data_IF_315359162438
#
_entry.id   IF_315359162438
#
_cell.length_a   1.000
_cell.length_b   1.000
_cell.length_c   1.000
_cell.angle_alpha   90.00
_cell.angle_beta   90.00
_cell.angle_gamma   90.00
#
_symmetry.space_group_name_H-M   'P 1'
#
loop_
_entity.id
_entity.type
_entity.pdbx_description
1 polymer ?
#
# COMPACT_ATOMS: atom_id res chain seq x y z
N UNK A 1 22.58 -2.59 15.60
CA UNK A 1 22.03 -3.20 14.39
C UNK A 1 20.40 -2.79 14.92
N UNK A 2 19.98 -3.40 15.98
CA UNK A 2 18.25 -3.39 16.18
C UNK A 2 17.70 -1.82 16.75
N UNK A 3 18.35 -1.21 17.15
CA UNK A 3 17.67 0.72 16.99
C UNK A 3 17.38 0.80 15.39
N UNK A 4 18.32 0.56 14.26
CA UNK A 4 17.81 1.18 12.97
C UNK A 4 17.06 0.35 11.99
N UNK A 5 16.59 -0.46 12.66
CA UNK A 5 14.99 -1.84 12.33
C UNK A 5 14.11 -0.62 12.82
N UNK A 6 13.65 -0.76 14.07
CA UNK A 6 12.62 0.01 14.41
C UNK A 6 12.41 1.08 13.99
N UNK A 7 13.19 1.98 13.70
CA UNK A 7 13.33 3.88 13.33
C UNK A 7 12.69 3.87 11.68
N UNK A 8 13.33 2.38 10.85
CA UNK A 8 12.94 2.67 9.77
C UNK A 8 11.56 1.77 9.50
N UNK A 9 10.71 1.06 10.19
CA UNK A 9 9.67 0.43 10.55
C UNK A 9 8.76 1.48 10.55
N UNK A 10 9.00 2.27 11.77
CA UNK A 10 8.05 3.13 12.48
C UNK A 10 7.68 4.15 11.44
N UNK A 11 8.76 4.94 10.84
CA UNK A 11 8.46 6.03 9.79
C UNK A 11 7.55 5.67 8.39
N UNK A 12 7.90 4.42 8.13
CA UNK A 12 7.15 3.41 7.12
C UNK A 12 5.88 3.57 7.57
N UNK A 13 5.61 3.04 8.59
CA UNK A 13 4.09 2.66 8.93
C UNK A 13 3.41 4.20 8.92
N UNK A 14 4.17 5.38 9.67
CA UNK A 14 3.97 6.44 9.51
C UNK A 14 3.21 7.05 8.61
N UNK A 15 4.39 7.08 7.36
CA UNK A 15 4.15 7.08 6.17
C UNK A 15 3.14 6.85 5.20
N UNK A 16 3.11 5.11 5.49
CA UNK A 16 1.80 4.29 5.16
C UNK A 16 0.44 4.97 5.87
N UNK A 17 0.36 5.44 7.04
CA UNK A 17 -1.68 5.43 7.75
C UNK A 17 -1.18 7.06 7.08
N UNK A 18 -0.40 8.18 6.53
CA UNK A 18 -0.64 9.43 6.51
C UNK A 18 -0.96 9.22 4.69
N UNK A 19 0.04 8.42 3.87
CA UNK A 19 -0.68 8.07 2.31
C UNK A 19 -1.86 7.75 2.46
N UNK A 20 -2.11 6.70 2.70
CA UNK A 20 -3.34 6.13 2.39
C UNK A 20 -4.50 7.07 3.00
N UNK A 21 -4.33 7.68 4.38
CA UNK A 21 -5.39 8.67 4.88
C UNK A 21 -5.60 9.63 3.55
N UNK A 22 -4.65 10.71 3.51
CA UNK A 22 -4.92 11.62 2.59
C UNK A 22 -5.56 11.19 1.38
N UNK A 23 -4.71 9.93 0.98
CA UNK A 23 -4.88 9.68 -0.58
C UNK A 23 -6.46 8.98 -0.39
N UNK A 24 -6.89 8.41 0.29
CA UNK A 24 -8.45 8.10 0.31
C UNK A 24 -9.85 9.37 0.42
N UNK A 25 -8.91 9.90 1.51
CA UNK A 25 -10.09 11.74 1.35
C UNK A 25 -10.26 12.15 0.33
N UNK A 26 -8.95 12.45 -0.17
CA UNK A 26 -8.85 13.38 -1.68
C UNK A 26 -9.45 12.53 -2.88
N UNK A 27 -9.12 11.45 -2.78
CA UNK A 27 -9.37 10.32 -4.02
C UNK A 27 -11.16 9.88 -3.67
N UNK A 28 -11.60 9.70 -2.55
CA UNK A 28 -12.89 9.59 -2.22
C UNK A 28 -13.86 10.96 -2.72
N UNK A 29 -13.26 12.23 -2.29
CA UNK A 29 -13.83 13.37 -2.82
C UNK A 29 -13.96 13.88 -4.36
N UNK A 30 -12.89 13.42 -5.08
CA UNK A 30 -13.01 13.33 -6.47
C UNK A 30 -14.15 12.61 -6.86
N UNK A 31 -13.73 11.31 -6.52
CA UNK A 31 -14.72 10.26 -6.86
C UNK A 31 -16.52 10.87 -6.79
N UNK A 32 -16.69 11.42 -5.75
CA UNK A 32 -18.12 11.83 -5.80
C UNK A 32 -18.23 12.96 -6.51
N UNK A 33 -17.25 14.09 -7.02
CA UNK A 33 -17.59 14.79 -7.73
C UNK A 33 -17.48 14.48 -9.33
N UNK A 34 -16.45 13.40 -9.81
CA UNK A 34 -16.46 13.39 -11.36
C UNK A 34 -17.39 11.76 -11.51
N UNK A 35 -17.69 10.75 -10.60
CA UNK A 35 -18.44 9.83 -10.63
C UNK A 35 -17.97 8.80 -12.01
N UNK A 36 -18.67 7.35 -12.02
CA UNK A 36 -18.38 6.68 -12.64
C UNK A 36 -16.91 6.24 -13.18
N UNK A 37 -16.81 5.41 -14.30
CA UNK A 37 -15.24 4.41 -14.33
C UNK A 37 -14.21 5.53 -13.90
N UNK A 38 -14.05 6.85 -14.99
CA UNK A 38 -13.03 7.42 -15.00
C UNK A 38 -12.58 7.99 -13.64
N UNK A 39 -13.75 9.09 -12.44
CA UNK A 39 -13.84 9.03 -11.68
C UNK A 39 -12.65 7.86 -10.74
N UNK A 40 -13.40 6.64 -10.70
CA UNK A 40 -13.01 5.64 -10.01
C UNK A 40 -11.24 5.71 -10.19
N UNK A 41 -11.12 5.37 -11.69
CA UNK A 41 -9.74 5.23 -11.89
C UNK A 41 -8.49 6.18 -11.41
N UNK A 42 -9.46 7.45 -11.73
CA UNK A 42 -8.65 8.85 -11.24
C UNK A 42 -8.68 8.94 -10.16
N UNK A 43 -9.48 8.57 -8.71
CA UNK A 43 -9.27 8.72 -7.67
C UNK A 43 -8.19 7.46 -7.04
N UNK A 44 -8.33 5.97 -7.74
CA UNK A 44 -7.48 5.36 -7.32
C UNK A 44 -6.10 5.88 -7.94
N UNK A 45 -5.87 6.15 -8.64
CA UNK A 45 -4.35 6.73 -9.35
C UNK A 45 -4.02 7.62 -8.64
N UNK A 46 -4.69 8.35 -7.97
CA UNK A 46 -4.59 9.50 -7.25
C UNK A 46 -4.22 9.03 -5.47
N UNK A 47 -4.81 8.08 -5.02
CA UNK A 47 -4.47 7.04 -3.74
C UNK A 47 -3.13 6.96 -3.80
N UNK A 48 -2.96 6.28 -4.70
CA UNK A 48 -1.58 5.71 -4.99
C UNK A 48 -0.56 6.25 -5.17
N UNK A 49 -0.66 7.73 -5.91
CA UNK A 49 0.70 8.76 -5.66
C UNK A 49 0.57 9.15 -4.20
N UNK A 50 -0.69 9.32 -3.78
CA UNK A 50 -0.16 9.84 -2.15
C UNK A 50 0.70 9.23 -1.29
N UNK A 51 0.05 7.85 -1.24
CA UNK A 51 1.10 6.49 -0.66
C UNK A 51 2.39 6.58 -0.98
N UNK A 52 2.43 6.66 -2.72
CA UNK A 52 3.54 6.62 -3.20
C UNK A 52 4.72 7.54 -2.98
N UNK A 53 4.11 8.82 -2.54
CA UNK A 53 5.07 9.95 -2.22
C UNK A 53 5.46 10.09 -0.84
N UNK A 54 4.55 9.71 -0.05
CA UNK A 54 4.63 9.40 1.71
C UNK A 54 5.79 8.11 1.97
N UNK A 55 5.65 7.23 0.88
CA UNK A 55 6.66 6.11 0.65
C UNK A 55 7.76 6.09 0.37
N UNK A 56 7.92 7.34 -0.98
CA UNK A 56 8.74 7.75 -1.39
C UNK A 56 9.78 8.77 -0.05
N UNK A 57 8.71 9.74 0.37
CA UNK A 57 9.34 10.57 1.64
C UNK A 57 10.40 9.72 2.57
N UNK A 58 9.91 8.37 3.03
CA UNK A 58 10.48 7.31 3.94
C UNK A 58 11.91 7.30 3.79
N UNK A 59 11.49 6.42 2.07
CA UNK A 59 13.22 6.46 1.36
C UNK A 59 13.81 6.86 1.10
N UNK A 60 13.94 7.83 0.92
CA UNK A 60 15.05 8.95 0.94
C UNK A 60 15.80 9.37 1.93
N UNK A 61 15.25 9.08 3.25
CA UNK A 61 15.80 9.27 4.17
C UNK A 61 16.88 8.11 4.96
N UNK A 62 17.26 7.35 4.07
CA UNK A 62 17.72 5.73 4.09
C UNK A 62 18.72 5.55 3.35
N UNK A 63 19.91 5.03 3.77
CA UNK A 63 20.75 4.59 2.76
C UNK A 63 20.70 3.60 1.94
N UNK A 64 20.62 3.93 0.41
CA UNK A 64 20.46 2.79 -0.94
C UNK A 64 19.00 3.28 -0.92
N UNK A 65 18.54 4.93 -1.33
CA UNK A 65 17.64 5.35 -1.48
C UNK A 65 16.75 4.87 -2.99
N UNK A 66 15.39 4.90 -3.27
CA UNK A 66 14.90 4.59 -3.79
C UNK A 66 14.39 5.51 -4.87
N UNK A 67 14.66 5.38 -6.23
CA UNK A 67 14.19 6.56 -7.13
C UNK A 67 12.58 7.39 -7.32
N UNK A 68 12.59 8.21 -7.62
CA UNK A 68 11.19 8.50 -7.91
C UNK A 68 10.18 8.51 -8.64
N UNK A 69 10.78 7.24 -9.71
CA UNK A 69 10.27 6.54 -10.15
C UNK A 69 9.25 5.60 -9.55
N UNK A 70 9.69 5.32 -8.07
CA UNK A 70 8.37 4.38 -6.81
C UNK A 70 7.40 5.45 -7.11
N UNK A 71 7.22 6.55 -6.39
CA UNK A 71 6.09 7.29 -6.72
C UNK A 71 4.80 6.80 -8.23
N UNK A 72 5.93 7.37 -8.81
CA UNK A 72 4.89 7.01 -10.33
C UNK A 72 4.30 5.32 -10.48
N UNK A 73 5.49 4.33 -9.84
CA UNK A 73 4.57 3.34 -10.02
C UNK A 73 3.89 2.90 -8.73
N UNK A 74 3.55 3.92 -8.05
CA UNK A 74 2.38 3.28 -6.81
C UNK A 74 1.27 4.07 -7.28
N UNK A 75 1.27 5.43 -7.89
CA UNK A 75 0.23 6.00 -8.78
C UNK A 75 -0.33 4.90 -9.78
N UNK A 76 0.32 4.37 -11.06
CA UNK A 76 -0.04 3.47 -11.90
C UNK A 76 -0.57 2.49 -10.89
N UNK A 77 0.15 1.77 -10.37
CA UNK A 77 -0.35 0.69 -9.43
C UNK A 77 -1.87 0.86 -8.64
N UNK A 78 -2.11 1.92 -7.96
CA UNK A 78 -3.08 2.19 -7.12
C UNK A 78 -4.29 2.61 -8.57
N UNK A 79 -4.29 3.20 -9.82
CA UNK A 79 -5.55 3.33 -10.79
C UNK A 79 -5.20 2.15 -11.33
N UNK A 80 -4.58 1.37 -11.64
CA UNK A 80 -4.44 -0.06 -12.17
C UNK A 80 -5.49 -1.10 -11.44
N UNK A 81 -5.26 -1.31 -9.67
CA UNK A 81 -5.78 -1.98 -9.15
C UNK A 81 -7.17 -1.87 -8.92
N UNK A 82 -7.80 0.00 -8.95
CA UNK A 82 -8.94 0.09 -8.63
C UNK A 82 -10.22 -0.95 -9.21
N UNK A 83 -10.02 -0.86 -10.71
CA UNK A 83 -11.07 -1.39 -11.55
C UNK A 83 -11.37 -2.97 -10.47
N UNK A 84 -10.15 -3.77 -10.75
CA UNK A 84 -10.27 -5.05 -10.36
C UNK A 84 -11.10 -5.32 -8.63
N UNK A 85 -10.36 -4.34 -8.08
CA UNK A 85 -11.03 -3.64 -6.38
C UNK A 85 -12.56 -4.03 -6.47
N UNK A 86 -13.35 -2.85 -7.50
CA UNK A 86 -14.31 -2.65 -7.31
C UNK A 86 -14.91 -3.97 -8.11
N UNK A 87 -14.62 -4.71 -9.08
CA UNK A 87 -15.05 -5.93 -9.66
C UNK A 87 -15.19 -7.29 -8.13
N UNK A 88 -14.06 -7.42 -7.85
CA UNK A 88 -13.97 -8.32 -6.46
C UNK A 88 -15.03 -7.70 -5.48
N UNK A 89 -15.70 -6.76 -5.45
CA UNK A 89 -16.63 -6.23 -4.44
C UNK A 89 -17.59 -7.41 -5.19
N UNK A 90 -18.37 -8.58 -5.71
CA UNK A 90 -19.20 -10.02 -6.05
C UNK A 90 -18.68 -10.40 -4.51
N UNK A 91 -17.28 -10.45 -4.28
CA UNK A 91 -16.83 -11.14 -2.67
C UNK A 91 -17.83 -10.81 -1.36
N UNK A 92 -18.36 -9.53 -1.21
CA UNK A 92 -19.67 -9.35 -0.39
C UNK A 92 -20.79 -10.12 -0.28
N UNK A 93 -21.20 -11.31 -1.60
CA UNK A 93 -21.94 -11.89 -0.94
C UNK A 93 -21.26 -12.94 0.39
N UNK A 94 -20.40 -13.22 0.11
CA UNK A 94 -20.04 -14.08 0.95
C UNK A 94 -19.92 -13.61 2.04
N UNK A 95 -20.34 -12.27 2.88
CA UNK A 95 -20.25 -11.35 3.60
C UNK A 95 -19.23 -10.26 3.78
N UNK A 96 -19.69 -9.38 4.13
CA UNK A 96 -19.41 -8.15 4.76
C UNK A 96 -17.38 -8.62 4.56
N UNK A 97 -16.87 -9.12 5.48
CA UNK A 97 -15.63 -9.52 6.01
C UNK A 97 -14.71 -10.01 4.84
N UNK A 98 -15.54 -10.89 4.33
CA UNK A 98 -14.74 -11.70 3.58
C UNK A 98 -14.96 -10.44 2.06
N UNK A 99 -15.98 -10.14 1.55
CA UNK A 99 -15.49 -8.90 1.00
C UNK A 99 -15.07 -7.71 0.87
N UNK A 100 -14.46 -7.39 1.78
CA UNK A 100 -13.33 -6.33 2.21
C UNK A 100 -11.96 -6.68 2.62
N UNK A 101 -11.91 -8.16 2.63
CA UNK A 101 -10.50 -8.76 2.62
C UNK A 101 -10.38 -8.37 0.93
N UNK A 102 -11.03 -9.61 0.38
CA UNK A 102 -10.48 -9.71 -0.78
C UNK A 102 -10.44 -8.62 -1.81
N UNK A 103 -11.54 -7.45 -1.64
CA UNK A 103 -11.28 -6.07 -2.22
C UNK A 103 -9.74 -5.73 -1.69
N UNK A 104 -9.23 -5.50 -0.25
CA UNK A 104 -8.37 -4.79 -0.10
C UNK A 104 -7.25 -5.53 -0.63
N UNK A 105 -7.03 -6.80 -0.45
CA UNK A 105 -6.16 -8.08 -0.95
C UNK A 105 -5.79 -7.89 -2.40
N UNK A 106 -7.00 -7.80 -3.43
CA UNK A 106 -6.94 -7.74 -4.87
C UNK A 106 -6.60 -5.96 -5.17
N UNK A 107 -6.47 -5.09 -4.37
CA UNK A 107 -5.95 -4.04 -4.52
C UNK A 107 -4.46 -4.56 -4.11
N UNK A 108 -3.92 -4.23 -2.79
CA UNK A 108 -2.42 -4.51 -2.70
C UNK A 108 -1.85 -5.16 -3.32
N UNK A 109 -2.64 -6.44 -3.54
CA UNK A 109 -1.63 -7.22 -4.65
C UNK A 109 -1.15 -6.83 -6.10
N UNK A 110 -2.19 -6.05 -6.39
CA UNK A 110 -1.75 -5.45 -8.08
C UNK A 110 -1.05 -4.44 -7.95
N UNK A 111 -1.67 -3.32 -6.49
CA UNK A 111 -0.73 -2.33 -6.40
C UNK A 111 0.96 -2.27 -6.10
N UNK A 112 1.29 -3.55 -5.41
CA UNK A 112 2.53 -4.42 -5.35
C UNK A 112 2.89 -5.09 -6.19
N UNK A 113 2.26 -5.63 -7.63
CA UNK A 113 2.76 -6.37 -8.71
C UNK A 113 3.34 -4.96 -9.52
N UNK A 114 2.83 -3.59 -9.52
CA UNK A 114 3.37 -2.63 -10.49
C UNK A 114 4.90 -2.12 -9.81
N UNK A 115 4.79 -2.03 -8.46
CA UNK A 115 6.17 -2.05 -7.63
C UNK A 115 7.06 -2.65 -7.57
N UNK A 116 6.79 -3.88 -7.67
CA UNK A 116 7.69 -5.63 -7.96
C UNK A 116 8.54 -5.39 -9.44
N UNK A 117 8.20 -4.37 -10.53
CA UNK A 117 9.23 -3.68 -11.57
C UNK A 117 10.37 -3.68 -11.18
N UNK A 118 10.14 -2.62 -9.95
CA UNK A 118 11.72 -2.22 -9.74
C UNK A 118 12.22 -2.51 -8.41
N UNK A 119 11.54 -3.64 -7.76
CA UNK A 119 12.21 -5.00 -7.24
C UNK A 119 13.25 -5.62 -7.25
N UNK A 120 12.43 -6.48 -8.37
CA UNK A 120 12.64 -7.63 -9.28
C UNK A 120 14.36 -6.95 -9.63
N UNK A 121 14.31 -6.02 -10.35
CA UNK A 121 15.71 -5.86 -10.57
C UNK A 121 16.79 -5.12 -9.69
N UNK A 122 16.63 -5.31 -8.59
CA UNK A 122 17.67 -5.13 -6.74
C UNK A 122 17.50 -6.58 -6.37
N UNK A 123 16.79 -7.22 -6.24
CA UNK A 123 16.53 -8.46 -5.64
C UNK A 123 15.14 -9.33 -6.16
N UNK A 124 15.57 -10.06 -6.74
CA UNK A 124 14.99 -11.05 -7.45
C UNK A 124 14.32 -11.73 -6.49
N UNK A 125 15.59 -12.95 -6.09
CA UNK A 125 14.70 -14.01 -4.93
C UNK A 125 13.92 -13.07 -3.55
N UNK A 126 13.51 -12.39 -3.32
CA UNK A 126 12.98 -11.73 -2.47
C UNK A 126 11.98 -11.05 -2.78
N UNK A 127 11.70 -10.87 -4.25
CA UNK A 127 10.73 -9.54 -5.11
C UNK A 127 9.58 -10.27 -4.64
N UNK A 128 9.02 -11.28 -5.24
CA UNK A 128 7.91 -11.92 -4.74
C UNK A 128 7.27 -11.70 -3.44
N UNK A 129 7.93 -12.14 -2.46
CA UNK A 129 7.68 -11.70 -0.73
C UNK A 129 7.07 -10.09 -0.67
N UNK A 130 7.34 -9.27 -1.50
CA UNK A 130 6.48 -8.19 -1.52
C UNK A 130 5.23 -7.97 -1.76
N UNK A 131 5.14 -9.01 -2.65
CA UNK A 131 3.60 -9.02 -3.71
C UNK A 131 2.44 -9.92 -2.21
N UNK A 132 2.94 -10.91 -1.77
CA UNK A 132 2.46 -11.56 -0.96
C UNK A 132 2.45 -10.67 0.34
N UNK A 133 2.83 -10.16 0.87
CA UNK A 133 2.64 -8.87 2.09
C UNK A 133 2.14 -7.91 1.92
N UNK A 134 1.67 -7.43 0.99
CA UNK A 134 0.94 -6.97 0.18
C UNK A 134 -0.55 -6.59 0.10
N UNK A 135 -0.73 -8.08 -0.50
CA UNK A 135 -2.25 -8.86 -0.50
C UNK A 135 -2.72 -9.30 0.73
N UNK A 136 -1.79 -9.64 1.61
CA UNK A 136 -2.00 -9.83 3.42
C UNK A 136 -2.12 -8.47 3.56
N UNK A 137 -1.31 -7.83 3.78
CA UNK A 137 -1.61 -6.14 4.21
C UNK A 137 -2.94 -5.69 4.00
N UNK A 138 -3.10 -5.95 2.57
CA UNK A 138 -4.02 -5.07 1.70
C UNK A 138 -5.79 -5.39 2.10
N UNK A 139 -5.70 -6.76 2.38
CA UNK A 139 -7.09 -7.81 2.66
C UNK A 139 -7.22 -7.34 4.52
N UNK A 140 -6.15 -7.46 5.33
CA UNK A 140 -6.18 -6.86 6.66
C UNK A 140 -6.36 -5.32 6.59
N UNK A 141 -5.80 -4.81 6.09
CA UNK A 141 -6.13 -2.99 5.56
C UNK A 141 -7.74 -3.00 5.64
N UNK A 142 -8.12 -3.76 4.71
CA UNK A 142 -9.88 -3.51 4.01
C UNK A 142 -10.56 -4.14 4.72
N UNK A 143 -10.14 -5.32 5.81
CA UNK A 143 -11.22 -5.92 6.40
C UNK A 143 -10.95 -4.59 7.91
N UNK A 144 -10.32 -4.43 8.71
CA UNK A 144 -9.76 -3.42 10.17
C UNK A 144 -10.99 -2.05 9.56
N UNK A 145 -10.52 -1.58 8.77
CA UNK A 145 -10.99 -0.23 7.93
C UNK A 145 -12.37 0.01 7.90
N UNK A 146 -12.76 -1.11 7.47
CA UNK A 146 -14.56 -0.83 6.91
C UNK A 146 -15.18 -1.20 8.10
N UNK A 147 -14.49 -2.39 8.90
CA UNK A 147 -15.68 -2.87 10.31
C UNK A 147 -15.32 -1.82 11.45
N UNK A 148 -14.04 -1.27 11.75
CA UNK A 148 -13.98 0.17 12.45
C UNK A 148 -14.07 1.36 11.88
N UNK A 149 -14.90 1.74 10.82
CA UNK A 149 -14.95 2.81 10.52
C UNK A 149 -16.89 3.17 11.32
N UNK A 150 -16.47 3.69 12.34
CA UNK A 150 -17.73 4.34 12.93
C UNK A 150 -17.87 5.71 12.39
N UNK A 151 -19.18 5.84 12.25
CA UNK A 151 -19.70 7.30 11.95
C UNK A 151 -19.23 8.47 12.42
N UNK A 152 -18.32 9.56 11.93
CA UNK A 152 -17.68 10.70 12.60
C UNK A 152 -16.09 10.47 12.89
N UNK A 153 -15.20 9.16 12.74
CA UNK A 153 -14.23 9.30 13.74
C UNK A 153 -12.98 9.03 12.12
N UNK A 154 -12.42 10.24 11.63
CA UNK A 154 -11.30 10.26 10.72
C UNK A 154 -10.70 8.98 10.54
N UNK A 155 -10.76 8.48 9.03
CA UNK A 155 -10.18 7.04 8.61
C UNK A 155 -8.44 7.50 9.02
N UNK A 156 -7.80 8.64 9.49
CA UNK A 156 -6.56 8.62 10.02
C UNK A 156 -6.59 7.43 11.40
N UNK A 157 -7.82 7.63 12.20
CA UNK A 157 -8.12 6.64 13.59
C UNK A 157 -8.22 4.70 13.38
N UNK A 158 -7.94 4.64 11.83
CA UNK A 158 -8.46 3.17 11.64
C UNK A 158 -7.11 2.68 11.59
N UNK A 159 -7.59 1.31 12.58
CA UNK A 159 -6.20 0.55 12.13
C UNK A 159 -5.61 0.09 11.17
N UNK A 160 -6.52 -0.12 9.91
CA UNK A 160 -6.13 -0.78 9.01
C UNK A 160 -4.90 -0.50 8.00
N UNK A 161 -4.52 0.91 8.49
CA UNK A 161 -3.51 1.36 7.93
C UNK A 161 -2.48 1.64 8.81
N UNK A 162 -2.61 1.29 10.04
CA UNK A 162 -1.12 1.16 11.01
C UNK A 162 -0.86 -0.47 10.53
N UNK A 163 -1.90 -1.51 10.46
CA UNK A 163 -1.29 -2.70 10.42
C UNK A 163 -0.62 -3.44 8.69
N UNK A 164 -1.47 -2.22 7.64
CA UNK A 164 -0.89 -2.59 6.36
C UNK A 164 0.69 -2.02 6.34
N UNK A 165 1.27 -1.03 7.27
CA UNK A 165 2.63 -0.43 7.34
C UNK A 165 3.54 -1.34 7.92
N UNK A 166 2.80 -1.93 9.22
CA UNK A 166 3.83 -2.72 9.74
C UNK A 166 4.38 -3.79 9.51
N UNK A 167 3.15 -4.58 8.27
CA UNK A 167 3.58 -5.61 7.68
C UNK A 167 4.53 -5.24 6.26
N UNK A 168 3.92 -4.65 5.79
CA UNK A 168 4.87 -3.80 4.61
C UNK A 168 6.13 -3.59 4.78
N UNK A 169 6.19 -2.77 5.91
CA UNK A 169 7.60 -2.55 6.54
C UNK A 169 8.21 -3.25 7.17
N UNK A 170 8.01 -4.46 7.50
CA UNK A 170 9.02 -5.64 7.99
C UNK A 170 9.69 -6.27 6.84
N UNK A 171 8.48 -6.59 5.87
CA UNK A 171 9.18 -7.46 4.35
C UNK A 171 10.03 -6.38 4.09
N UNK A 172 9.48 -5.23 3.69
CA UNK A 172 10.62 -4.28 3.34
C UNK A 172 11.88 -4.52 3.69
N UNK A 173 12.15 -4.00 5.43
CA UNK A 173 13.15 -4.43 5.86
C UNK A 173 14.18 -5.34 5.57
N UNK A 174 13.17 -6.57 5.82
CA UNK A 174 13.94 -7.88 5.23
C UNK A 174 14.30 -8.08 3.92
N UNK A 175 13.68 -7.40 2.73
CA UNK A 175 14.25 -7.66 2.12
C UNK A 175 15.45 -6.54 1.57
N UNK A 176 15.83 -5.42 1.87
CA UNK A 176 16.67 -4.59 2.60
C UNK A 176 18.08 -5.04 3.11
N UNK A 177 17.62 -5.96 4.31
CA UNK A 177 18.99 -6.66 4.98
C UNK A 177 19.18 -7.88 3.71
N UNK A 178 18.45 -8.68 2.89
CA UNK A 178 19.23 -9.52 2.04
C UNK A 178 20.00 -8.64 0.87
N UNK A 179 19.70 -7.91 0.35
CA UNK A 179 20.29 -6.76 -0.93
C UNK A 179 21.38 -6.64 -0.13
N UNK A 180 22.05 -6.15 1.01
CA UNK A 180 23.29 -5.89 2.15
C UNK A 180 24.24 -7.07 2.13
N UNK A 181 23.61 -8.29 2.22
CA UNK A 181 24.37 -9.46 2.43
C UNK A 181 24.74 -9.81 0.92
N UNK A 182 24.25 -9.36 0.06
CA UNK A 182 24.67 -9.88 -1.37
C UNK A 182 25.55 -9.51 -1.99
N UNK A 183 25.54 -7.66 -1.97
CA UNK A 183 26.74 -7.16 -1.98
C UNK A 183 27.68 -7.36 -1.12
N UNK A 184 27.87 -8.30 -0.39
CA UNK A 184 29.07 -8.29 0.73
C UNK A 184 29.95 -9.66 0.17
N UNK A 185 29.07 -10.51 -0.39
CA UNK A 185 29.76 -11.82 -1.03
C UNK A 185 30.96 -11.68 -2.61
#
# INVERSE_FOLDING_TARGET
MRKLITQFEFRWTIGNILGWSVGLYIGGGLLSVVGGIGGALAAGALAGATVGIAQWGVLRLDPGGMSRRWALLSALGGGMATLPAYLSGAALIAGPQVGYFVIGAVYGGLFASVQWIMLRTRCEAGASLWIIANLLAGGLCGCLSMTASLPGLPWICSPGPVVFGILTGITLQRLRQNLKREFRR
#
